data_IF_935460704438
#
_entry.id   IF_935460704438
#
_cell.length_a   1.000
_cell.length_b   1.000
_cell.length_c   1.000
_cell.angle_alpha   90.00
_cell.angle_beta   90.00
_cell.angle_gamma   90.00
#
_symmetry.space_group_name_H-M   'P 1'
#
loop_
_entity.id
_entity.type
_entity.pdbx_description
1 polymer ?
#
# COMPACT_ATOMS: atom_id res chain seq x y z
N UNK A 1 11.36 27.03 -23.65
CA UNK A 1 10.99 25.55 -22.84
C UNK A 1 10.06 25.12 -22.60
N UNK A 2 9.49 23.93 -23.23
CA UNK A 2 8.03 22.97 -22.53
C UNK A 2 9.02 22.90 -21.13
N UNK A 3 7.83 22.88 -20.27
CA UNK A 3 7.69 22.72 -19.03
C UNK A 3 8.01 21.27 -19.11
N UNK A 4 9.27 20.85 -17.91
CA UNK A 4 9.14 19.00 -17.43
C UNK A 4 9.01 18.80 -15.86
N UNK A 5 8.19 18.32 -15.12
CA UNK A 5 7.86 18.28 -14.17
C UNK A 5 8.93 17.48 -12.97
N UNK A 6 9.37 18.20 -12.35
CA UNK A 6 9.81 17.24 -11.25
C UNK A 6 9.76 18.05 -9.92
N UNK A 7 9.90 17.10 -8.72
CA UNK A 7 9.98 17.92 -7.33
C UNK A 7 10.99 17.02 -6.44
N UNK A 8 11.21 17.60 -4.94
CA UNK A 8 11.83 17.35 -4.30
C UNK A 8 10.78 16.64 -3.18
N UNK A 9 11.30 16.18 -2.15
CA UNK A 9 10.67 15.89 -1.05
C UNK A 9 11.60 15.75 0.45
N UNK A 10 11.52 16.32 1.40
CA UNK A 10 11.90 16.80 2.52
C UNK A 10 12.29 15.01 3.26
N UNK A 11 12.23 14.00 2.69
CA UNK A 11 11.82 12.60 3.38
C UNK A 11 13.30 11.24 2.13
N UNK A 12 13.45 10.84 3.46
CA UNK A 12 14.58 9.26 1.79
C UNK A 12 13.69 8.61 1.22
N UNK A 13 13.85 8.28 -0.04
CA UNK A 13 12.75 7.58 -0.67
C UNK A 13 14.22 6.57 -1.39
N UNK A 14 13.73 5.62 -1.05
CA UNK A 14 14.79 4.22 -1.87
C UNK A 14 13.54 3.28 -2.98
N UNK A 15 14.49 3.31 -3.99
CA UNK A 15 14.18 2.21 -4.82
C UNK A 15 12.42 2.73 -5.38
N UNK A 16 12.05 3.92 -5.58
CA UNK A 16 11.26 4.56 -5.98
C UNK A 16 9.90 4.51 -5.09
N UNK A 17 10.17 4.38 -3.93
CA UNK A 17 9.27 4.49 -2.72
C UNK A 17 9.88 5.29 -1.07
N UNK A 18 8.79 6.44 -0.75
CA UNK A 18 9.18 7.29 0.05
C UNK A 18 8.27 6.69 1.03
N UNK A 19 9.19 6.83 2.36
CA UNK A 19 8.38 6.56 3.62
C UNK A 19 7.96 7.52 4.60
N UNK A 20 6.86 7.27 4.83
CA UNK A 20 6.23 8.62 5.75
C UNK A 20 5.21 8.12 6.97
N UNK A 21 5.37 8.72 8.33
CA UNK A 21 4.06 8.77 9.20
C UNK A 21 2.77 9.32 9.01
N UNK A 22 1.78 8.90 9.48
CA UNK A 22 0.81 9.59 9.94
C UNK A 22 0.94 11.10 10.57
N UNK A 23 0.32 11.69 10.33
CA UNK A 23 0.94 13.29 10.98
C UNK A 23 1.95 13.67 10.53
N UNK A 24 2.53 13.58 10.22
CA UNK A 24 4.19 14.22 9.57
C UNK A 24 3.96 14.90 8.32
N UNK A 25 4.58 16.01 8.81
CA UNK A 25 4.53 17.43 7.64
C UNK A 25 5.49 17.68 7.07
N UNK A 26 5.15 16.90 6.16
CA UNK A 26 6.17 16.41 4.76
C UNK A 26 6.48 18.16 3.80
N UNK A 27 7.68 18.67 3.33
CA UNK A 27 7.67 19.68 2.80
C UNK A 27 8.22 18.99 1.20
N UNK A 28 7.01 19.46 0.13
CA UNK A 28 7.03 19.33 -1.30
C UNK A 28 7.57 20.58 -2.23
N UNK A 29 8.66 20.29 -2.79
CA UNK A 29 9.62 21.39 -3.35
C UNK A 29 9.17 20.99 -4.94
N UNK A 30 8.69 22.58 -6.27
CA UNK A 30 8.51 22.34 -7.24
C UNK A 30 10.65 22.35 -7.75
N UNK A 31 11.01 21.18 -8.28
CA UNK A 31 12.22 21.29 -9.39
C UNK A 31 11.97 21.70 -10.51
N UNK A 32 11.18 21.45 -10.83
CA UNK A 32 10.91 21.56 -12.52
C UNK A 32 11.34 22.29 -13.35
N UNK A 33 11.94 22.16 -14.61
CA UNK A 33 12.42 23.17 -15.61
C UNK A 33 12.03 23.25 -16.50
N UNK A 34 12.25 24.25 -17.38
CA UNK A 34 11.29 24.95 -18.57
C UNK A 34 10.64 26.07 -17.90
N UNK A 35 9.47 26.89 -18.80
CA UNK A 35 8.45 27.75 -18.68
C UNK A 35 7.48 27.16 -17.97
N UNK A 36 7.44 27.23 -16.44
CA UNK A 36 5.99 26.83 -15.83
C UNK A 36 5.11 28.07 -15.15
N UNK A 37 3.72 28.31 -15.68
CA UNK A 37 2.98 28.91 -15.37
C UNK A 37 1.69 28.73 -14.82
N UNK A 38 1.53 27.34 -14.27
CA UNK A 38 0.14 26.80 -13.35
C UNK A 38 1.17 25.49 -12.67
N UNK A 39 0.72 25.20 -11.59
CA UNK A 39 1.06 23.95 -10.64
C UNK A 39 0.14 23.45 -10.02
N UNK A 40 0.13 22.16 -10.22
CA UNK A 40 -1.17 21.02 -9.41
C UNK A 40 -0.42 20.28 -8.40
N UNK A 41 -0.54 20.66 -6.96
CA UNK A 41 -0.20 18.84 -6.13
C UNK A 41 -1.53 18.46 -6.22
N UNK A 42 -1.50 16.75 -6.10
CA UNK A 42 -2.00 15.65 -6.15
C UNK A 42 -1.76 14.92 -4.88
N UNK A 43 -2.19 14.71 -3.67
CA UNK A 43 -1.49 14.12 -2.82
C UNK A 43 -2.10 12.57 -2.52
N UNK A 44 -3.01 12.26 -3.51
CA UNK A 44 -4.14 10.98 -3.36
C UNK A 44 -5.05 11.23 -2.76
N UNK A 45 -6.13 11.92 -2.49
CA UNK A 45 -6.83 12.23 -1.66
C UNK A 45 -8.32 12.67 -1.95
N UNK A 46 -9.30 11.91 -1.63
CA UNK A 46 -10.52 12.03 -2.40
C UNK A 46 -10.79 13.65 -2.38
N UNK A 47 -11.28 13.95 -1.25
CA UNK A 47 -11.25 15.30 -0.97
C UNK A 47 -10.49 16.40 -0.27
N UNK A 48 -9.88 17.18 -1.07
CA UNK A 48 -8.60 17.89 -0.88
C UNK A 48 -8.73 19.52 -1.60
N UNK A 49 -7.72 20.28 -0.96
CA UNK A 49 -7.21 21.20 -2.00
C UNK A 49 -6.06 20.95 -3.15
N UNK A 50 -5.93 21.09 -3.52
CA UNK A 50 -5.02 21.34 -4.98
C UNK A 50 -3.86 22.18 -4.43
N UNK A 51 -2.53 22.44 -3.82
CA UNK A 51 -2.12 23.41 -4.19
C UNK A 51 -1.90 23.95 -5.67
N UNK A 52 -1.05 24.93 -5.44
CA UNK A 52 -0.61 25.66 -6.69
C UNK A 52 0.68 26.35 -6.51
N UNK A 53 1.38 26.65 -5.25
CA UNK A 53 2.19 27.29 -5.10
C UNK A 53 3.44 26.25 -5.27
N UNK A 54 4.74 26.80 -5.75
CA UNK A 54 6.09 26.28 -5.85
C UNK A 54 6.40 25.15 -4.57
N UNK A 55 5.76 25.26 -3.09
CA UNK A 55 5.84 24.61 -2.51
C UNK A 55 4.88 24.46 -1.70
N UNK A 56 4.33 23.02 -1.31
CA UNK A 56 3.11 22.53 -1.25
C UNK A 56 4.13 21.47 0.26
N UNK A 57 2.69 21.72 1.74
CA UNK A 57 2.71 20.78 2.66
C UNK A 57 2.30 19.62 2.92
N UNK A 58 1.73 18.38 3.03
CA UNK A 58 0.72 17.92 3.39
C UNK A 58 1.28 16.62 4.56
N UNK A 59 0.15 16.56 5.46
CA UNK A 59 0.36 14.81 5.80
C UNK A 59 -0.74 14.15 6.37
N UNK A 60 -0.92 12.89 5.83
CA UNK A 60 -1.43 12.29 6.38
C UNK A 60 -2.04 11.66 7.49
N UNK A 61 -3.31 11.00 7.14
CA UNK A 61 -3.60 11.55 8.44
C UNK A 61 -4.70 9.76 8.64
N UNK A 62 -3.96 9.05 7.46
CA UNK A 62 -4.11 7.34 7.75
C UNK A 62 -2.84 6.56 6.87
N UNK A 63 -2.84 5.50 7.92
CA UNK A 63 -1.89 4.71 6.88
C UNK A 63 -2.24 3.87 5.34
N UNK A 64 -1.42 3.71 4.45
CA UNK A 64 -1.60 3.53 3.17
C UNK A 64 -0.23 3.13 2.38
N UNK A 65 -0.48 3.20 0.88
CA UNK A 65 -0.18 3.80 0.08
C UNK A 65 -0.79 5.36 -0.83
N UNK A 66 0.28 6.11 -1.01
CA UNK A 66 -0.42 7.32 -1.79
C UNK A 66 0.35 8.00 -3.16
N UNK A 67 -0.18 7.63 -3.86
CA UNK A 67 0.41 8.58 -5.29
C UNK A 67 0.51 10.03 -5.22
N UNK A 68 1.58 10.25 -4.92
CA UNK A 68 2.16 12.45 -4.96
C UNK A 68 2.15 12.44 -6.41
N UNK A 69 1.35 13.37 -6.77
CA UNK A 69 2.01 14.09 -8.45
C UNK A 69 1.31 15.49 -8.38
N UNK A 70 2.78 16.17 -8.75
CA UNK A 70 2.71 17.58 -9.57
C UNK A 70 2.45 17.00 -10.49
N UNK A 71 1.74 18.12 -11.11
CA UNK A 71 1.39 18.55 -12.39
C UNK A 71 1.61 20.50 -12.71
N UNK A 72 2.45 20.21 -13.82
CA UNK A 72 3.06 21.45 -14.02
C UNK A 72 2.45 22.15 -15.72
N UNK A 73 2.20 22.94 -16.28
CA UNK A 73 1.81 23.42 -17.58
C UNK A 73 2.34 24.54 -17.58
N UNK A 74 2.76 25.25 -18.95
CA UNK A 74 3.06 26.50 -19.78
C UNK A 74 3.36 26.58 -20.85
N UNK A 75 2.16 27.42 -21.65
CA UNK A 75 2.03 27.68 -22.44
C UNK A 75 0.82 26.95 -22.93
N UNK A 76 1.15 25.67 -23.83
CA UNK A 76 0.44 24.29 -24.41
C UNK A 76 0.77 23.29 -24.26
N UNK A 77 1.48 23.35 -23.33
CA UNK A 77 2.30 22.21 -22.56
C UNK A 77 1.94 21.88 -21.09
N UNK A 78 1.76 20.46 -20.93
CA UNK A 78 1.67 20.03 -19.76
C UNK A 78 3.03 19.14 -19.31
N UNK A 79 2.89 18.49 -18.03
CA UNK A 79 4.19 17.80 -17.57
C UNK A 79 3.91 16.77 -16.30
N UNK A 80 3.95 15.99 -16.02
CA UNK A 80 3.74 15.60 -14.70
C UNK A 80 4.63 14.41 -14.23
N UNK A 81 4.58 14.43 -12.53
CA UNK A 81 5.51 14.00 -11.88
C UNK A 81 4.99 13.23 -10.70
N UNK A 82 5.30 11.94 -10.57
CA UNK A 82 4.67 11.11 -9.51
C UNK A 82 5.67 10.11 -8.60
N UNK A 83 5.70 9.93 -8.00
CA UNK A 83 6.21 9.49 -6.25
C UNK A 83 4.95 8.57 -5.15
N UNK A 84 5.48 7.44 -5.02
CA UNK A 84 4.79 6.50 -4.28
C UNK A 84 5.30 6.70 -2.61
N UNK A 85 4.06 6.62 -1.87
CA UNK A 85 4.60 6.97 -0.41
C UNK A 85 4.09 5.93 0.50
N UNK A 86 4.73 5.68 1.04
CA UNK A 86 4.18 3.84 2.13
C UNK A 86 3.91 4.87 3.47
N UNK A 87 2.95 5.22 3.82
CA UNK A 87 2.73 6.16 4.96
C UNK A 87 2.39 4.99 6.07
N UNK A 88 3.14 4.59 7.06
CA UNK A 88 2.67 3.97 8.41
C UNK A 88 1.99 4.50 9.65
N UNK A 89 1.71 4.39 10.39
CA UNK A 89 1.43 4.65 11.45
C UNK A 89 2.31 5.03 12.82
N UNK A 90 2.06 6.68 12.98
CA UNK A 90 2.80 7.21 14.19
C UNK A 90 2.95 6.40 15.07
N UNK A 91 1.76 5.64 15.32
CA UNK A 91 1.47 5.20 16.56
C UNK A 91 0.95 3.41 16.38
N UNK A 92 2.23 2.62 16.03
CA UNK A 92 1.12 1.30 15.88
C UNK A 92 0.93 0.53 16.56
N UNK A 93 0.11 -0.47 16.20
CA UNK A 93 -0.86 -1.57 17.04
C UNK A 93 -0.31 -2.54 17.08
N UNK A 94 0.89 -2.77 16.65
CA UNK A 94 2.10 -3.97 16.48
C UNK A 94 3.48 -4.04 15.60
N UNK A 95 3.83 -4.98 15.58
CA UNK A 95 5.29 -4.77 15.42
C UNK A 95 5.15 -5.36 14.12
N UNK A 96 4.57 -5.44 13.44
CA UNK A 96 5.00 -5.48 11.51
C UNK A 96 5.78 -4.87 11.03
N UNK A 97 6.84 -4.68 10.44
CA UNK A 97 7.57 -3.94 9.34
C UNK A 97 7.20 -4.03 8.22
N UNK A 98 6.83 -3.43 7.37
CA UNK A 98 6.80 -3.35 6.10
C UNK A 98 7.95 -3.83 4.97
N UNK A 99 8.06 -4.52 3.96
CA UNK A 99 8.98 -4.18 2.79
C UNK A 99 8.56 -4.74 1.53
N UNK A 100 9.86 -5.20 0.83
CA UNK A 100 9.27 -5.83 -0.55
C UNK A 100 7.88 -7.23 -0.48
N UNK A 101 7.83 -7.50 0.48
CA UNK A 101 7.53 -9.01 0.66
C UNK A 101 6.46 -8.83 1.51
N UNK A 102 6.35 -7.91 2.28
CA UNK A 102 5.75 -7.92 3.68
C UNK A 102 4.39 -6.72 3.70
N UNK A 103 3.39 -7.06 3.77
CA UNK A 103 2.32 -6.32 3.66
C UNK A 103 2.25 -5.56 5.44
N UNK A 104 1.61 -4.79 6.18
CA UNK A 104 1.27 -4.75 7.21
C UNK A 104 0.37 -3.75 7.19
N UNK A 105 -1.06 -4.27 7.74
CA UNK A 105 -2.53 -3.92 7.96
C UNK A 105 -2.66 -3.38 9.66
N UNK A 106 -3.61 -2.63 9.51
CA UNK A 106 -4.23 -2.48 10.86
C UNK A 106 -3.10 -1.57 11.85
N UNK A 107 -2.92 -0.32 11.35
CA UNK A 107 -1.74 -0.03 12.18
C UNK A 107 -0.91 -0.65 12.38
N UNK A 108 -0.02 -1.54 11.60
CA UNK A 108 1.06 -2.64 11.56
C UNK A 108 1.31 -3.56 12.39
N UNK A 109 -0.49 -4.14 13.06
CA UNK A 109 -0.58 -4.97 13.95
C UNK A 109 -0.54 -6.36 13.04
N UNK A 110 -1.06 -6.85 11.93
CA UNK A 110 -1.57 -7.74 11.19
C UNK A 110 -0.40 -7.69 9.55
N UNK A 111 0.68 -8.48 10.05
CA UNK A 111 1.32 -8.90 8.93
C UNK A 111 1.16 -9.88 7.80
N UNK A 112 0.85 -9.67 6.51
CA UNK A 112 0.91 -10.74 5.88
C UNK A 112 2.03 -10.45 4.73
N UNK A 113 2.37 -12.24 4.28
CA UNK A 113 3.53 -12.47 3.30
C UNK A 113 2.74 -13.36 2.47
N UNK A 114 2.66 -13.67 1.67
CA UNK A 114 2.54 -14.91 0.57
C UNK A 114 4.08 -15.87 -0.25
N UNK A 115 3.49 -17.04 -0.45
CA UNK A 115 4.50 -17.50 -1.27
C UNK A 115 3.46 -18.24 -2.51
N UNK A 116 3.78 -18.38 -3.60
CA UNK A 116 3.21 -18.88 -4.85
C UNK A 116 4.38 -20.10 -5.55
N UNK A 117 3.46 -20.79 -6.24
CA UNK A 117 4.17 -21.87 -6.63
C UNK A 117 4.31 -21.67 -8.60
N UNK A 118 5.66 -21.58 -8.95
CA UNK A 118 5.87 -20.95 -10.23
C UNK A 118 5.84 -22.28 -11.54
N UNK A 119 5.37 -21.92 -12.59
CA UNK A 119 5.27 -23.32 -13.34
C UNK A 119 6.02 -24.32 -13.68
N UNK A 120 7.65 -24.20 -13.15
CA UNK A 120 8.56 -25.02 -12.92
C UNK A 120 9.00 -25.89 -11.54
N UNK A 121 7.84 -25.24 -10.70
CA UNK A 121 7.64 -26.21 -9.66
C UNK A 121 8.02 -25.23 -8.18
N UNK A 122 9.03 -24.25 -8.91
CA UNK A 122 9.51 -23.79 -7.37
C UNK A 122 8.38 -22.56 -6.34
N UNK A 123 8.71 -22.79 -5.37
CA UNK A 123 8.23 -21.72 -4.47
C UNK A 123 8.38 -20.89 -3.80
N UNK A 124 8.21 -19.32 -4.45
CA UNK A 124 8.73 -18.03 -4.50
C UNK A 124 7.82 -17.28 -3.80
N UNK A 125 8.72 -15.84 -3.19
CA UNK A 125 7.67 -15.42 -1.94
C UNK A 125 7.07 -14.37 -2.89
N UNK A 126 5.37 -13.97 -3.16
CA UNK A 126 5.02 -12.73 -3.62
C UNK A 126 5.52 -11.39 -2.84
N UNK A 127 5.35 -10.40 -3.66
CA UNK A 127 5.62 -9.42 -3.69
C UNK A 127 4.64 -8.42 -3.78
N UNK A 128 4.89 -7.26 -2.49
CA UNK A 128 3.85 -6.34 -2.52
C UNK A 128 3.63 -5.35 -3.93
N UNK A 129 2.57 -4.95 -4.07
CA UNK A 129 2.00 -3.89 -5.22
C UNK A 129 2.23 -2.67 -4.01
N UNK A 130 2.97 -1.48 -4.46
CA UNK A 130 2.76 -0.54 -4.08
C UNK A 130 1.32 0.54 -4.15
N UNK A 131 0.28 -0.54 -3.58
CA UNK A 131 -1.01 0.09 -3.49
C UNK A 131 -2.06 -0.33 -2.29
N UNK A 132 -2.95 0.58 -1.99
CA UNK A 132 -3.75 -0.49 -0.57
C UNK A 132 -3.60 0.56 0.54
N UNK A 133 -4.57 0.40 1.04
CA UNK A 133 -5.45 1.01 2.67
C UNK A 133 -4.14 0.16 3.74
N UNK A 134 -4.75 0.85 5.35
CA UNK A 134 -4.52 0.82 6.13
C UNK A 134 -5.09 -1.00 6.50
N UNK A 135 -6.49 -1.23 5.80
CA UNK A 135 -7.38 -2.37 6.13
C UNK A 135 -6.71 -3.72 4.52
N UNK A 136 -6.16 -3.18 3.69
CA UNK A 136 -6.05 -3.92 2.41
C UNK A 136 -4.61 -3.40 1.34
N UNK A 137 -4.75 -4.97 1.13
CA UNK A 137 -3.20 -4.79 0.08
C UNK A 137 -3.28 -5.46 -0.80
N UNK A 138 -2.32 -5.31 -2.17
CA UNK A 138 -2.51 -6.37 -2.88
C UNK A 138 -1.01 -7.13 -3.20
N UNK A 139 -1.04 -8.16 -3.79
CA UNK A 139 0.26 -9.10 -3.76
C UNK A 139 0.47 -9.30 -5.53
N UNK A 140 1.39 -9.33 -5.83
CA UNK A 140 1.84 -10.15 -7.65
C UNK A 140 2.53 -10.49 -7.34
N UNK A 141 2.75 -11.94 -8.02
CA UNK A 141 3.82 -13.13 -8.24
C UNK A 141 4.92 -12.64 -9.25
N UNK A 142 4.88 -12.64 -10.66
CA UNK A 142 6.01 -12.64 -11.82
C UNK A 142 5.99 -11.37 -11.77
N UNK A 143 4.80 -10.11 -12.93
CA UNK A 143 5.52 -9.31 -12.74
C UNK A 143 3.79 -8.27 -12.15
N UNK A 144 4.84 -6.75 -11.65
CA UNK A 144 4.23 -5.58 -10.51
C UNK A 144 3.19 -5.21 -11.64
N UNK A 145 3.03 -5.59 -12.80
CA UNK A 145 1.39 -4.99 -13.61
C UNK A 145 0.33 -5.89 -13.48
N UNK A 146 0.95 -7.80 -13.23
CA UNK A 146 0.07 -8.80 -13.29
C UNK A 146 -0.41 -8.48 -11.66
N UNK A 147 -1.25 -7.95 -11.45
CA UNK A 147 -1.72 -7.99 -9.41
C UNK A 147 -2.35 -9.83 -9.46
N UNK A 148 -2.41 -10.78 -8.31
CA UNK A 148 -2.81 -11.78 -8.53
C UNK A 148 -3.74 -12.06 -6.81
N UNK A 149 -3.23 -11.44 -6.18
CA UNK A 149 -3.80 -11.36 -4.61
C UNK A 149 -4.67 -9.96 -3.51
N UNK A 150 -5.68 -10.05 -3.37
CA UNK A 150 -6.15 -8.90 -2.77
C UNK A 150 -6.52 -9.72 -1.15
N UNK A 151 -5.31 -8.83 0.08
CA UNK A 151 -5.36 -9.29 1.31
C UNK A 151 -5.99 -8.61 2.08
N UNK A 152 -7.40 -8.33 2.61
CA UNK A 152 -8.18 -7.51 3.89
C UNK A 152 -8.18 -7.94 5.58
N UNK A 153 -7.63 -7.35 6.41
CA UNK A 153 -7.98 -7.36 7.38
C UNK A 153 -8.79 -6.44 7.94
N UNK A 154 -9.86 -6.80 8.68
CA UNK A 154 -10.82 -5.94 8.99
C UNK A 154 -11.15 -6.04 10.48
N UNK A 155 -11.84 -5.08 11.43
CA UNK A 155 -12.10 -4.99 12.39
C UNK A 155 -13.83 -5.14 12.44
N UNK A 156 -13.49 -6.86 13.01
CA UNK A 156 -15.18 -7.37 13.33
C UNK A 156 -15.57 -7.59 14.64
N UNK A 157 -15.00 -6.61 15.74
CA UNK A 157 -14.88 -6.89 17.04
C UNK A 157 -16.07 -7.16 17.76
N UNK A 158 -16.69 -5.78 17.32
CA UNK A 158 -18.29 -5.37 17.59
C UNK A 158 -19.15 -6.40 17.25
N UNK A 159 -18.64 -7.21 16.03
CA UNK A 159 -20.13 -7.80 15.45
C UNK A 159 -19.82 -8.93 15.54
N UNK A 160 -18.48 -9.74 16.27
CA UNK A 160 -18.75 -11.03 16.63
C UNK A 160 -17.47 -11.51 17.12
N UNK A 161 -16.67 -10.21 17.88
CA UNK A 161 -15.76 -10.86 18.56
C UNK A 161 -14.47 -11.29 17.74
N UNK A 162 -14.36 -10.81 16.04
CA UNK A 162 -13.26 -11.36 15.79
C UNK A 162 -12.69 -10.36 14.85
N UNK A 163 -11.38 -10.38 14.52
CA UNK A 163 -10.99 -9.68 13.13
C UNK A 163 -11.17 -10.88 11.66
N UNK A 164 -11.40 -10.18 10.87
CA UNK A 164 -11.45 -11.06 10.09
C UNK A 164 -10.45 -10.78 8.77
N UNK A 165 -10.84 -12.21 7.95
CA UNK A 165 -9.58 -12.14 6.95
C UNK A 165 -10.26 -12.60 5.61
N UNK A 166 -10.10 -11.40 4.47
CA UNK A 166 -10.66 -11.91 3.36
C UNK A 166 -9.58 -11.78 2.18
N UNK A 167 -9.72 -13.07 1.52
CA UNK A 167 -8.33 -13.08 0.40
C UNK A 167 -9.38 -13.26 -0.89
N UNK A 168 -8.95 -12.66 -1.80
CA UNK A 168 -9.52 -12.85 -3.01
C UNK A 168 -8.36 -12.77 -4.36
N UNK A 169 -8.31 -13.89 -4.93
CA UNK A 169 -7.59 -14.30 -6.01
C UNK A 169 -7.95 -13.89 -7.59
N UNK A 170 -7.35 -13.50 -8.42
CA UNK A 170 -7.35 -13.44 -9.75
C UNK A 170 -6.57 -14.67 -10.75
N UNK A 171 -5.87 -15.62 -10.29
CA UNK A 171 -5.19 -16.66 -10.18
C UNK A 171 -6.15 -18.00 -10.43
N UNK A 172 -4.83 -18.57 -10.92
CA UNK A 172 -5.16 -20.23 -11.05
C UNK A 172 -3.85 -20.86 -10.26
N UNK A 173 -2.86 -20.05 -10.05
CA UNK A 173 -2.00 -20.78 -9.64
C UNK A 173 -1.54 -21.06 -8.44
N UNK A 174 -0.69 -22.03 -8.01
CA UNK A 174 -0.95 -22.50 -6.79
C UNK A 174 -0.20 -21.09 -5.55
N UNK A 175 -0.75 -20.80 -4.73
CA UNK A 175 -0.31 -19.97 -3.50
C UNK A 175 -1.03 -20.21 -2.04
N UNK A 176 0.02 -19.32 -1.22
CA UNK A 176 -0.19 -19.25 0.26
C UNK A 176 -0.15 -18.06 0.83
N UNK A 177 -0.82 -17.49 1.78
CA UNK A 177 -1.00 -16.25 2.53
C UNK A 177 -1.00 -16.60 3.53
N UNK A 178 -0.27 -16.33 4.60
CA UNK A 178 0.33 -15.99 6.09
C UNK A 178 -0.16 -15.22 6.36
N UNK A 179 -1.12 -15.02 7.34
CA UNK A 179 -1.57 -13.49 8.03
C UNK A 179 -0.97 -13.65 9.76
N UNK A 180 -0.51 -13.32 9.99
CA UNK A 180 0.22 -13.12 11.44
C UNK A 180 -0.52 -11.86 12.51
N UNK A 181 -1.20 -12.39 13.59
CA UNK A 181 -1.44 -10.85 14.40
C UNK A 181 0.08 -10.82 15.18
N UNK A 182 0.62 -10.00 15.25
CA UNK A 182 2.21 -9.77 15.59
C UNK A 182 1.93 -9.77 17.63
N UNK A 183 0.44 -9.12 17.22
CA UNK A 183 -0.26 -8.90 19.15
C UNK A 183 0.01 -10.33 19.81
N UNK A 184 -0.93 -11.44 19.28
CA UNK A 184 -1.25 -12.26 20.03
C UNK A 184 0.19 -13.55 19.64
N UNK A 185 0.98 -13.20 18.04
CA UNK A 185 1.56 -14.33 17.85
C UNK A 185 0.42 -15.88 16.45
N UNK A 186 -0.58 -14.87 16.57
CA UNK A 186 -1.84 -15.96 16.20
C UNK A 186 -1.30 -15.87 14.68
N UNK A 187 -1.52 -17.10 14.03
CA UNK A 187 -1.43 -17.72 12.54
C UNK A 187 -2.43 -17.85 11.87
N UNK A 188 -2.83 -16.91 10.62
CA UNK A 188 -3.95 -17.90 9.67
C UNK A 188 -3.00 -18.23 8.33
N UNK A 189 -3.60 -19.29 7.66
CA UNK A 189 -2.99 -19.62 6.63
C UNK A 189 -4.27 -20.09 5.59
N UNK A 190 -4.07 -19.44 4.19
CA UNK A 190 -5.22 -19.31 3.21
C UNK A 190 -4.51 -19.77 2.10
N UNK A 191 -4.58 -20.30 0.98
CA UNK A 191 -4.34 -21.00 0.11
C UNK A 191 -4.82 -21.52 -1.10
N UNK A 192 -4.04 -21.82 -2.17
CA UNK A 192 -5.00 -22.17 -3.25
C UNK A 192 -4.02 -23.49 -3.83
N UNK A 193 -4.57 -24.87 -4.52
CA UNK A 193 -3.88 -25.68 -5.03
C UNK A 193 -3.80 -25.37 -6.65
N UNK A 194 -2.33 -25.72 -7.47
CA UNK A 194 -2.21 -24.68 -8.66
C UNK A 194 -2.89 -25.68 -9.49
N UNK A 195 -3.40 -25.13 -10.38
CA UNK A 195 -4.51 -25.68 -12.01
C UNK A 195 -5.72 -25.65 -11.44
N UNK A 196 -6.29 -25.12 -10.04
CA UNK A 196 -7.71 -24.76 -9.97
C UNK A 196 -7.78 -23.33 -9.73
N UNK A 197 -9.22 -23.01 -9.87
CA UNK A 197 -9.92 -21.24 -9.27
C UNK A 197 -9.97 -21.51 -8.16
N UNK A 198 -9.41 -20.50 -7.52
CA UNK A 198 -9.20 -20.57 -6.05
C UNK A 198 -10.59 -19.77 -5.80
N UNK A 199 -11.11 -20.17 -4.54
CA UNK A 199 -12.11 -19.74 -3.66
C UNK A 199 -11.80 -18.50 -3.08
N UNK A 200 -12.74 -17.54 -3.17
CA UNK A 200 -12.93 -16.47 -2.25
C UNK A 200 -12.68 -16.88 -0.72
N UNK A 201 -11.82 -16.71 0.18
CA UNK A 201 -12.06 -16.47 1.62
C UNK A 201 -12.56 -15.73 1.92
N UNK A 202 -13.50 -15.71 2.93
CA UNK A 202 -14.23 -14.81 3.50
C UNK A 202 -14.59 -15.00 5.24
N UNK A 203 -12.99 -15.16 5.54
CA UNK A 203 -12.75 -15.81 7.60
C UNK A 203 -13.58 -14.87 8.22
N UNK A 204 -14.67 -14.40 8.97
CA UNK A 204 -15.22 -13.72 9.76
C UNK A 204 -15.12 -14.18 11.17
N UNK A 205 -13.86 -15.31 11.23
CA UNK A 205 -13.88 -15.60 12.62
C UNK A 205 -12.28 -15.93 12.64
N UNK A 206 -11.47 -14.68 12.14
CA UNK A 206 -9.99 -15.40 11.68
C UNK A 206 -9.42 -15.82 13.29
N UNK A 207 -9.65 -14.04 13.79
CA UNK A 207 -8.47 -13.95 14.90
C UNK A 207 -9.82 -13.61 16.25
N UNK A 208 -10.13 -14.71 17.26
CA UNK A 208 -11.09 -14.34 17.97
C UNK A 208 -10.39 -13.42 19.42
N UNK A 209 -9.51 -13.79 19.72
CA UNK A 209 -8.36 -13.08 20.95
C UNK A 209 -7.92 -11.78 20.61
N UNK A 210 -7.84 -11.77 19.00
CA UNK A 210 -7.22 -10.42 19.00
C UNK A 210 -8.28 -8.94 19.07
N UNK A 211 -9.73 -9.65 19.97
CA UNK A 211 -10.11 -8.60 20.12
C UNK A 211 -10.39 -7.63 21.83
N UNK A 212 -9.54 -9.06 22.53
CA UNK A 212 -9.44 -8.46 23.82
C UNK A 212 -8.63 -7.48 24.08
N UNK A 213 -8.62 -5.93 25.04
CA UNK A 213 -8.46 -4.72 25.34
C UNK A 213 -7.08 -5.48 26.20
#
# INVERSE_FOLDING_TARGET
MPPKAAFAVDVACADGLCRARTGEDLTFTDTSSGTVSRRSWDFDVAAGRRPSAATARHAWSSPGFYEVTLTVSGADHESTASRVFLVEAADPAGTCEPDGETICLRDSRYQVRATWRSPEGEVLPARVAHAGTNDSGLLWFHDAKNWEVLVKVLDGCALNGADWVFVASATTLGFDVEVTDTVTGEVREYGNEPGRQADAVTDVAAFQDSCRP
#
